data_IF_402425360047
#
_entry.id   IF_402425360047
#
_cell.length_a   1.000
_cell.length_b   1.000
_cell.length_c   1.000
_cell.angle_alpha   90.00
_cell.angle_beta   90.00
_cell.angle_gamma   90.00
#
_symmetry.space_group_name_H-M   'P 1'
#
loop_
_entity.id
_entity.type
_entity.pdbx_description
1 polymer ?
#
# COMPACT_ATOMS: atom_id res chain seq x y z
N UNK A 1 -16.43 -12.93 -13.91
CA UNK A 1 -15.56 -13.73 -12.78
C UNK A 1 -14.11 -13.64 -12.67
N UNK A 2 -13.10 -13.20 -13.92
CA UNK A 2 -11.93 -12.65 -13.06
C UNK A 2 -12.07 -10.74 -13.76
N UNK A 3 -12.86 -10.06 -14.51
CA UNK A 3 -12.44 -8.96 -14.22
C UNK A 3 -13.23 -7.87 -13.32
N UNK A 4 -14.16 -8.71 -12.23
CA UNK A 4 -15.22 -8.00 -11.23
C UNK A 4 -14.31 -7.71 -9.49
N UNK A 5 -12.51 -7.92 -9.99
CA UNK A 5 -12.28 -8.06 -8.26
C UNK A 5 -10.53 -6.85 -8.98
N UNK A 6 -10.15 -6.94 -10.00
CA UNK A 6 -9.32 -5.47 -9.76
C UNK A 6 -10.05 -4.03 -10.18
N UNK A 7 -9.56 -3.70 -9.26
CA UNK A 7 -9.73 -1.94 -8.78
C UNK A 7 -11.30 -1.80 -7.95
N UNK A 8 -11.28 -2.74 -7.09
CA UNK A 8 -12.44 -2.80 -6.17
C UNK A 8 -11.90 -2.05 -5.22
N UNK A 9 -12.14 -0.32 -5.05
CA UNK A 9 -11.59 -0.07 -3.69
C UNK A 9 -12.45 0.52 -2.62
N UNK A 10 -13.81 -0.60 -2.36
CA UNK A 10 -15.12 -0.46 -1.55
C UNK A 10 -14.34 -0.91 -0.47
N UNK A 11 -13.46 -1.82 0.15
CA UNK A 11 -12.70 -2.27 1.22
C UNK A 11 -12.32 -1.39 1.89
N UNK A 12 -11.31 0.13 1.00
CA UNK A 12 -10.70 0.95 1.57
C UNK A 12 -11.45 2.04 2.69
N UNK A 13 -12.87 1.80 1.73
CA UNK A 13 -13.62 2.68 2.98
C UNK A 13 -13.79 2.05 3.92
N UNK A 14 -14.11 0.45 3.66
CA UNK A 14 -14.64 -0.03 5.03
C UNK A 14 -13.13 -0.07 6.30
N UNK A 15 -12.46 -0.23 5.47
CA UNK A 15 -11.02 -0.22 6.38
C UNK A 15 -10.52 0.84 7.34
N UNK A 16 -11.16 1.91 6.49
CA UNK A 16 -10.36 3.05 7.25
C UNK A 16 -11.41 3.97 8.32
N UNK A 17 -13.05 3.38 7.88
CA UNK A 17 -14.18 3.52 8.80
C UNK A 17 -14.00 2.75 10.50
N UNK A 18 -13.20 1.81 10.04
CA UNK A 18 -13.00 0.93 11.44
C UNK A 18 -11.80 1.34 12.15
N UNK A 19 -10.80 2.38 12.01
CA UNK A 19 -9.83 3.04 12.50
C UNK A 19 -10.63 4.60 13.48
N UNK A 20 -9.86 4.59 14.68
CA UNK A 20 -9.60 5.79 14.78
C UNK A 20 -9.31 6.51 14.71
N UNK A 21 -9.56 7.67 15.51
CA UNK A 21 -9.23 9.04 14.82
C UNK A 21 -8.14 9.66 14.38
N UNK A 22 -6.65 9.26 15.23
CA UNK A 22 -5.65 9.35 15.46
C UNK A 22 -4.95 7.49 14.64
N UNK A 23 -3.75 7.51 13.84
CA UNK A 23 -3.81 6.28 13.48
C UNK A 23 -1.90 6.60 12.95
N UNK A 24 -1.62 5.89 13.08
CA UNK A 24 -0.10 5.44 12.67
C UNK A 24 0.10 4.47 11.71
N UNK A 25 0.21 4.93 10.37
CA UNK A 25 0.76 4.24 8.81
C UNK A 25 2.04 3.51 8.86
N UNK A 26 2.21 2.21 8.79
CA UNK A 26 3.27 1.44 8.22
C UNK A 26 3.12 0.73 6.81
N UNK A 27 4.19 1.11 5.88
CA UNK A 27 4.13 0.67 4.46
C UNK A 27 4.97 -0.09 4.38
N UNK A 28 4.56 -1.38 3.80
CA UNK A 28 6.12 -2.91 3.42
C UNK A 28 5.63 -2.31 1.91
N UNK A 29 7.06 -2.24 1.76
CA UNK A 29 7.62 -1.69 0.31
C UNK A 29 7.35 -3.03 -0.90
N UNK A 30 7.98 -3.85 0.36
CA UNK A 30 7.65 -5.61 -0.61
C UNK A 30 6.09 -6.30 -1.34
N UNK A 31 5.61 -5.76 -0.21
CA UNK A 31 3.95 -5.81 -0.55
C UNK A 31 3.06 -5.24 -1.73
N UNK A 32 4.00 -3.85 -1.98
CA UNK A 32 3.51 -3.43 -3.37
C UNK A 32 3.90 -4.05 -4.63
N UNK A 33 3.02 -3.59 -5.27
CA UNK A 33 3.55 -4.29 -6.93
C UNK A 33 4.79 -4.02 -7.10
N UNK A 34 5.50 -5.39 -7.78
CA UNK A 34 6.97 -5.43 -7.85
C UNK A 34 7.25 -4.45 -9.05
N UNK A 35 6.21 -3.77 -10.25
CA UNK A 35 6.71 -3.11 -11.23
C UNK A 35 7.00 -1.60 -10.90
N UNK A 36 6.66 -1.20 -9.57
CA UNK A 36 6.91 0.07 -8.95
C UNK A 36 8.58 0.06 -7.67
N UNK A 37 8.60 -1.03 -7.84
CA UNK A 37 10.11 -1.22 -6.58
C UNK A 37 10.85 -2.40 -7.86
N UNK A 38 12.29 -1.91 -8.14
CA UNK A 38 12.78 -2.76 -9.18
C UNK A 38 13.83 -3.55 -8.03
N UNK A 39 13.43 -4.03 -6.97
CA UNK A 39 14.83 -4.48 -5.97
C UNK A 39 14.00 -4.78 -4.69
N UNK A 40 12.70 -5.58 -4.69
CA UNK A 40 11.85 -6.65 -3.72
C UNK A 40 12.21 -8.22 -4.15
N UNK A 41 12.99 -8.89 -4.11
CA UNK A 41 13.42 -9.88 -4.36
C UNK A 41 12.14 -11.32 -4.59
N UNK A 42 10.97 -11.02 -3.95
CA UNK A 42 9.97 -11.28 -4.42
C UNK A 42 8.55 -11.09 -4.94
N UNK A 43 8.11 -11.03 -5.58
CA UNK A 43 6.74 -10.48 -6.53
C UNK A 43 5.70 -10.82 -5.54
N UNK A 44 4.72 -10.91 -4.71
CA UNK A 44 3.77 -11.45 -5.04
C UNK A 44 2.94 -11.42 -5.23
N UNK A 45 2.09 -12.27 -6.06
CA UNK A 45 1.27 -11.99 -7.13
C UNK A 45 -0.14 -12.25 -6.07
N UNK A 46 -0.71 -10.58 -6.64
CA UNK A 46 -2.14 -10.21 -6.09
C UNK A 46 -1.81 -9.18 -4.80
N UNK A 47 -0.59 -8.25 -4.69
CA UNK A 47 -0.17 -6.83 -3.41
C UNK A 47 -1.20 -6.10 -4.42
N UNK A 48 -0.94 -4.97 -3.15
CA UNK A 48 -1.86 -3.58 -3.79
C UNK A 48 -1.04 -2.74 -4.79
N UNK A 49 -1.74 -2.44 -5.91
CA UNK A 49 -1.02 -1.84 -6.83
C UNK A 49 -1.20 -0.77 -6.81
N UNK A 50 -0.27 0.36 -7.31
CA UNK A 50 0.43 1.55 -6.41
C UNK A 50 -1.08 2.78 -7.06
N UNK A 51 -1.69 3.08 -7.34
CA UNK A 51 -2.84 3.62 -7.73
C UNK A 51 -4.26 3.29 -6.38
N UNK A 52 -4.24 2.00 -6.14
CA UNK A 52 -4.91 1.32 -5.12
C UNK A 52 -4.19 2.13 -3.61
N UNK A 53 -2.72 1.54 -3.26
CA UNK A 53 -1.92 2.61 -2.20
C UNK A 53 -2.00 3.88 -2.11
N UNK A 54 -2.15 4.67 -3.13
CA UNK A 54 -2.47 5.98 -2.69
C UNK A 54 -3.91 6.39 -2.96
N UNK A 55 -4.66 5.34 -3.04
CA UNK A 55 -6.20 6.04 -2.78
C UNK A 55 -6.60 5.80 -1.55
N UNK A 56 -5.94 4.74 -0.61
CA UNK A 56 -6.23 4.10 0.62
C UNK A 56 -5.28 4.68 1.47
N UNK A 57 -4.09 5.81 0.85
CA UNK A 57 -3.24 6.52 1.86
C UNK A 57 -4.33 8.24 1.76
N UNK A 58 -4.75 8.57 0.98
CA UNK A 58 -5.16 9.83 -0.02
C UNK A 58 -6.15 9.43 1.44
N UNK A 59 -7.57 8.65 1.19
CA UNK A 59 -9.20 8.39 2.34
C UNK A 59 -8.50 8.60 3.15
N UNK A 60 -7.38 7.94 3.76
CA UNK A 60 -6.56 7.51 5.54
C UNK A 60 -6.44 9.21 5.83
N UNK A 61 -5.79 9.89 4.94
CA UNK A 61 -5.52 11.79 5.89
C UNK A 61 -6.82 12.08 5.25
N UNK A 62 -7.78 11.87 4.25
CA UNK A 62 -8.83 12.74 4.36
C UNK A 62 -9.92 12.38 5.70
N UNK A 63 -9.53 11.52 6.17
CA UNK A 63 -10.72 10.90 7.28
C UNK A 63 -10.23 10.51 8.54
N UNK A 64 -8.34 10.67 8.76
CA UNK A 64 -7.96 10.22 10.36
C UNK A 64 -6.84 11.16 9.95
N UNK A 65 -6.38 11.37 11.73
CA UNK A 65 -5.41 12.39 11.98
C UNK A 65 -3.73 11.34 11.23
N UNK A 66 -3.38 10.96 10.48
CA UNK A 66 -1.94 10.20 10.98
C UNK A 66 -0.94 11.09 11.89
N UNK A 67 -0.79 10.53 12.70
CA UNK A 67 0.17 11.09 13.36
C UNK A 67 1.15 10.98 13.09
N UNK A 68 1.95 9.92 12.42
CA UNK A 68 3.29 9.02 12.16
C UNK A 68 2.75 8.01 10.85
N UNK A 69 4.39 8.27 10.51
CA UNK A 69 4.51 7.23 8.86
C UNK A 69 5.87 6.41 9.08
N UNK A 70 5.86 5.15 8.75
CA UNK A 70 6.97 4.35 8.42
C UNK A 70 6.95 3.63 7.43
N UNK A 71 8.02 3.53 6.58
CA UNK A 71 8.07 2.58 5.34
C UNK A 71 9.25 1.81 5.78
N UNK A 72 8.86 0.42 5.63
CA UNK A 72 10.06 -0.81 5.60
C UNK A 72 9.97 -1.43 4.55
N UNK A 73 10.91 -2.23 4.81
CA UNK A 73 11.71 -2.77 3.55
C UNK A 73 12.29 -2.56 2.35
N UNK A 74 12.41 -1.65 2.38
CA UNK A 74 13.30 -0.56 1.08
C UNK A 74 14.84 -1.02 1.18
N UNK A 75 15.29 -1.61 0.73
CA UNK A 75 16.25 -2.12 0.68
C UNK A 75 17.10 -2.35 -1.38
N UNK A 76 17.47 -1.25 -1.25
CA UNK A 76 18.86 -0.85 -2.46
C UNK A 76 19.87 -2.05 -1.95
N UNK A 77 20.14 -2.12 -3.14
CA UNK A 77 21.64 -3.18 -3.21
C UNK A 77 21.88 -2.53 -4.62
N UNK A 78 23.62 -2.42 -4.86
CA UNK A 78 24.39 -1.72 -5.24
C UNK A 78 24.86 -2.45 -6.34
N UNK A 79 24.09 -4.05 -6.58
CA UNK A 79 25.06 -4.99 -6.96
C UNK A 79 24.03 -5.44 -8.12
N UNK A 80 24.09 -4.63 -9.01
CA UNK A 80 23.53 -4.96 -10.75
C UNK A 80 24.68 -4.96 -12.08
N UNK A 81 25.63 -5.36 -11.65
CA UNK A 81 26.51 -5.60 -12.64
C UNK A 81 27.48 -7.11 -12.14
#
# INVERSE_FOLDING_TARGET
MAKDIVGRTDWIDAAVNSLTENVYLTIDIDGLDPSLVPTTGTPEPGGLGWYETLILIRKLAERRRIVGMDLVEYSYSENQT
#
